data_IF_391721602461
#
_entry.id   IF_391721602461
#
_cell.length_a   1.000
_cell.length_b   1.000
_cell.length_c   1.000
_cell.angle_alpha   90.00
_cell.angle_beta   90.00
_cell.angle_gamma   90.00
#
_symmetry.space_group_name_H-M   'P 1'
#
loop_
_entity.id
_entity.type
_entity.pdbx_description
1 polymer ?
#
# COMPACT_ATOMS: atom_id res chain seq x y z
N UNK A 1 -10.62 12.80 -12.30
CA UNK A 1 -9.11 13.10 -12.56
C UNK A 1 -8.24 12.82 -11.82
N UNK A 2 -7.02 12.45 -12.08
CA UNK A 2 -5.98 12.29 -11.03
C UNK A 2 -5.95 13.38 -9.87
N UNK A 3 -6.05 13.14 -8.41
CA UNK A 3 -6.34 13.44 -7.32
C UNK A 3 -4.53 13.72 -7.43
N UNK A 4 -4.15 14.63 -7.27
CA UNK A 4 -2.45 14.49 -6.41
C UNK A 4 -1.80 13.89 -5.18
N UNK A 5 -1.78 13.05 -5.09
CA UNK A 5 -2.26 12.26 -3.96
C UNK A 5 -1.76 10.57 -4.50
N UNK A 6 -0.92 10.16 -3.26
CA UNK A 6 -0.77 8.50 -3.22
C UNK A 6 -1.01 8.32 -1.97
N UNK A 7 -1.55 7.00 -1.90
CA UNK A 7 -1.28 5.97 -0.52
C UNK A 7 -0.34 4.90 -0.87
N UNK A 8 0.21 4.70 0.28
CA UNK A 8 0.79 3.60 0.63
C UNK A 8 0.52 2.58 1.53
N UNK A 9 0.48 1.25 1.62
CA UNK A 9 -0.27 0.69 2.54
C UNK A 9 0.20 -0.82 2.60
N UNK A 10 0.82 -1.07 3.93
CA UNK A 10 1.68 -2.11 4.36
C UNK A 10 0.49 -3.02 5.36
N UNK A 11 -0.13 -3.91 4.70
CA UNK A 11 -1.33 -4.97 5.53
C UNK A 11 -0.22 -5.72 6.99
N UNK A 12 -0.54 -5.87 7.69
CA UNK A 12 -0.13 -6.42 8.91
C UNK A 12 -0.63 -7.58 9.89
N UNK A 13 -0.02 -8.19 10.20
CA UNK A 13 -0.58 -9.43 11.40
C UNK A 13 0.13 -9.13 12.55
N UNK A 14 -0.31 -9.42 14.03
CA UNK A 14 -0.14 -9.29 14.91
C UNK A 14 0.30 -11.13 15.50
N UNK A 15 1.45 -11.17 16.09
CA UNK A 15 1.77 -12.70 16.07
C UNK A 15 2.31 -12.28 17.59
N UNK A 16 2.17 -13.15 18.43
CA UNK A 16 2.59 -13.48 20.15
C UNK A 16 3.66 -12.54 20.27
N UNK A 17 4.83 -13.07 19.63
CA UNK A 17 6.31 -12.21 19.60
C UNK A 17 6.13 -11.17 18.35
N UNK A 18 5.99 -10.95 17.09
CA UNK A 18 6.04 -9.78 16.36
C UNK A 18 5.26 -9.12 15.83
N UNK A 19 5.26 -7.91 14.78
CA UNK A 19 4.08 -7.43 13.87
C UNK A 19 5.08 -7.89 12.66
N UNK A 20 4.37 -8.86 12.02
CA UNK A 20 4.91 -8.60 10.30
C UNK A 20 3.91 -7.80 9.50
N UNK A 21 4.50 -7.35 8.44
CA UNK A 21 4.09 -7.00 7.58
C UNK A 21 4.14 -7.46 6.18
N UNK A 22 2.95 -7.68 5.11
CA UNK A 22 3.18 -8.53 4.20
C UNK A 22 3.75 -7.43 3.36
N UNK A 23 4.77 -7.61 2.16
CA UNK A 23 5.50 -7.22 1.00
C UNK A 23 4.97 -7.98 0.24
N UNK A 24 4.85 -7.24 -1.68
CA UNK A 24 4.39 -7.99 -2.59
C UNK A 24 5.63 -7.60 -3.58
N UNK A 25 5.81 -9.01 -3.86
CA UNK A 25 6.73 -9.00 -5.45
C UNK A 25 6.14 -8.65 -6.69
N UNK A 26 6.37 -7.47 -7.32
CA UNK A 26 5.56 -7.19 -8.51
C UNK A 26 5.57 -8.76 -9.84
N UNK A 27 5.14 -9.10 -10.58
CA UNK A 27 5.27 -9.81 -11.43
C UNK A 27 5.64 -9.74 -12.69
N UNK A 28 5.58 -7.87 -12.95
CA UNK A 28 6.39 -7.79 -14.19
C UNK A 28 7.33 -6.75 -13.72
N UNK A 29 8.07 -6.73 -12.66
CA UNK A 29 9.24 -5.95 -12.72
C UNK A 29 9.69 -7.02 -11.30
N UNK A 30 11.41 -7.16 -11.01
CA UNK A 30 12.07 -7.54 -10.24
C UNK A 30 11.72 -6.65 -8.58
N UNK A 31 10.96 -5.84 -8.17
CA UNK A 31 11.06 -5.09 -7.34
C UNK A 31 9.44 -5.35 -6.11
N UNK A 32 9.85 -5.24 -5.01
CA UNK A 32 8.97 -5.51 -4.01
C UNK A 32 8.25 -4.05 -3.12
N UNK A 33 7.02 -3.92 -3.12
CA UNK A 33 6.19 -2.68 -2.82
C UNK A 33 5.07 -3.39 -1.97
N UNK A 34 4.70 -2.32 -1.22
CA UNK A 34 3.33 -2.82 -0.69
C UNK A 34 2.25 -2.16 -1.49
N UNK A 35 1.10 -2.20 -1.02
CA UNK A 35 -0.33 -1.60 -2.24
C UNK A 35 0.13 -0.37 -2.30
N UNK A 36 0.24 0.37 -3.29
CA UNK A 36 0.14 2.00 -3.42
C UNK A 36 -0.91 1.87 -4.56
N UNK A 37 -1.06 3.35 -4.76
CA UNK A 37 -2.06 3.63 -5.54
C UNK A 37 -2.59 5.40 -5.40
N UNK A 38 -2.51 6.15 -6.52
CA UNK A 38 -3.23 7.54 -6.76
C UNK A 38 -4.85 7.60 -6.27
N UNK A 39 -4.99 8.88 -5.88
CA UNK A 39 -6.62 9.04 -5.99
C UNK A 39 -6.91 9.29 -6.63
N UNK A 40 -8.42 9.32 -6.99
CA UNK A 40 -9.35 9.98 -7.78
C UNK A 40 -10.15 10.58 -7.44
N UNK A 41 -10.78 11.75 -8.08
CA UNK A 41 -11.64 13.02 -8.25
C UNK A 41 -12.65 12.47 -6.96
N UNK A 42 -12.57 13.46 -5.97
CA UNK A 42 -13.71 13.30 -5.03
C UNK A 42 -13.50 12.28 -4.21
N UNK A 43 -12.29 11.52 -4.05
CA UNK A 43 -11.79 10.82 -2.85
C UNK A 43 -11.16 11.92 -1.90
N UNK A 44 -10.99 11.20 -0.44
CA UNK A 44 -10.54 11.98 0.31
C UNK A 44 -9.44 11.05 0.71
N UNK A 45 -8.14 11.13 1.47
CA UNK A 45 -7.03 9.92 1.61
C UNK A 45 -7.51 9.80 2.89
N UNK A 46 -8.30 8.68 3.67
CA UNK A 46 -8.43 8.21 4.70
C UNK A 46 -6.89 7.95 5.53
N UNK A 47 -6.07 8.27 6.13
CA UNK A 47 -5.00 8.22 7.12
C UNK A 47 -5.15 7.68 8.14
#
# INVERSE_FOLDING_TARGET
MRAPYQVLIFPYIKTDDSIQYTIFNRSDYGYWQGIAGGGEDGETPIE
#
